data_IF_262692307965
#
_entry.id   IF_262692307965
#
_cell.length_a   1.000
_cell.length_b   1.000
_cell.length_c   1.000
_cell.angle_alpha   90.00
_cell.angle_beta   90.00
_cell.angle_gamma   90.00
#
_symmetry.space_group_name_H-M   'P 1'
#
loop_
_entity.id
_entity.type
_entity.pdbx_description
1 polymer ?
#
# COMPACT_ATOMS: atom_id res chain seq x y z
N UNK A 1 -3.84 1.64 22.07
CA UNK A 1 -3.05 2.01 21.38
C UNK A 1 -1.76 2.00 20.11
N UNK A 2 -1.14 0.87 20.84
CA UNK A 2 -0.30 0.26 19.80
C UNK A 2 -0.94 -0.59 18.40
N UNK A 3 -1.66 -0.98 18.39
CA UNK A 3 -2.79 -1.41 17.24
C UNK A 3 -2.74 -0.51 16.33
N UNK A 4 -3.48 0.67 16.85
CA UNK A 4 -3.69 2.10 16.05
C UNK A 4 -2.32 2.48 15.52
N UNK A 5 -1.27 2.69 16.23
CA UNK A 5 -0.39 3.13 16.00
C UNK A 5 0.25 1.96 15.03
N UNK A 6 0.26 1.27 15.15
CA UNK A 6 0.96 0.15 14.02
C UNK A 6 0.45 0.15 12.72
N UNK A 7 -1.07 0.59 12.66
CA UNK A 7 -1.62 0.47 11.18
C UNK A 7 -1.85 1.53 10.58
N UNK A 8 -1.52 2.50 11.42
CA UNK A 8 -1.69 4.27 10.82
C UNK A 8 0.16 4.70 10.82
N UNK A 9 1.47 3.88 11.20
CA UNK A 9 2.66 4.44 10.86
C UNK A 9 2.49 3.81 9.05
N UNK A 10 2.40 2.62 8.36
CA UNK A 10 2.70 2.72 7.29
C UNK A 10 2.13 3.66 6.51
N UNK A 11 0.45 3.74 6.29
CA UNK A 11 -0.07 5.22 5.94
C UNK A 11 0.62 6.48 5.93
N UNK A 12 1.37 6.92 7.03
CA UNK A 12 1.72 8.16 7.13
C UNK A 12 3.41 8.31 6.70
N UNK A 13 4.05 6.68 6.27
CA UNK A 13 5.41 6.76 5.85
C UNK A 13 5.11 6.79 4.33
N UNK A 14 4.18 6.05 3.88
CA UNK A 14 3.53 6.06 2.27
C UNK A 14 3.56 7.40 1.68
N UNK A 15 2.52 7.82 3.37
CA UNK A 15 2.11 9.42 2.63
C UNK A 15 3.01 10.02 2.14
N UNK A 16 4.10 10.30 3.07
CA UNK A 16 5.68 11.15 3.07
C UNK A 16 6.21 10.78 2.15
N UNK A 17 6.42 9.08 1.58
CA UNK A 17 7.32 9.15 0.43
C UNK A 17 6.79 9.69 -1.34
N UNK A 18 5.14 9.58 -0.71
CA UNK A 18 4.52 9.56 -2.36
C UNK A 18 4.32 11.71 -2.33
N UNK A 19 4.75 12.39 -1.27
CA UNK A 19 4.38 13.35 -1.30
C UNK A 19 5.75 14.03 -1.58
N UNK A 20 7.18 13.20 -1.76
CA UNK A 20 8.16 13.75 -2.22
C UNK A 20 8.37 14.27 -3.67
N UNK A 21 9.55 15.38 -3.51
CA UNK A 21 9.92 15.59 -5.07
C UNK A 21 10.49 14.72 -6.32
N UNK A 22 10.74 13.69 -5.88
CA UNK A 22 11.22 12.92 -6.76
C UNK A 22 10.27 11.56 -6.66
N UNK A 23 9.02 11.45 -6.52
CA UNK A 23 7.94 10.52 -6.83
C UNK A 23 7.40 9.93 -8.11
N UNK A 24 7.17 8.87 -8.18
CA UNK A 24 7.26 8.60 -9.50
C UNK A 24 6.10 7.63 -9.91
N UNK A 25 5.70 7.19 -10.75
CA UNK A 25 4.53 6.03 -10.84
C UNK A 25 4.50 4.73 -10.45
N UNK A 26 5.92 4.06 -10.43
CA UNK A 26 6.37 3.07 -9.55
C UNK A 26 6.55 3.06 -8.41
N UNK A 27 7.06 4.11 -7.35
CA UNK A 27 6.69 4.41 -6.21
C UNK A 27 5.41 4.53 -5.85
N UNK A 28 4.67 4.76 -6.28
CA UNK A 28 2.75 4.98 -6.07
C UNK A 28 2.70 3.71 -6.10
N UNK A 29 2.63 2.66 -6.79
CA UNK A 29 2.60 1.19 -6.98
C UNK A 29 3.43 0.25 -5.65
N UNK A 30 4.43 0.91 -5.63
CA UNK A 30 5.59 0.22 -4.44
C UNK A 30 4.87 0.32 -3.06
N UNK A 31 4.04 1.47 -2.84
CA UNK A 31 3.49 1.89 -1.97
C UNK A 31 2.23 1.28 -1.43
N UNK A 32 1.38 0.97 -2.89
CA UNK A 32 -0.01 0.16 -2.58
C UNK A 32 0.16 -1.10 -2.49
N UNK A 33 1.20 -2.06 -2.96
CA UNK A 33 1.98 -3.21 -2.55
C UNK A 33 2.09 -3.10 -1.04
N UNK A 34 3.15 -2.51 -0.42
CA UNK A 34 3.27 -2.38 0.82
C UNK A 34 2.02 -1.89 1.96
N UNK A 35 0.69 -1.06 1.45
CA UNK A 35 -0.16 -1.29 2.33
C UNK A 35 -0.65 -2.52 1.84
N UNK A 36 -0.81 -2.97 0.81
CA UNK A 36 -1.76 -4.50 0.84
C UNK A 36 -0.82 -5.31 2.21
N UNK A 37 0.18 -5.67 1.69
CA UNK A 37 0.94 -6.62 2.82
C UNK A 37 0.75 -6.18 4.21
N UNK A 38 0.65 -4.74 4.36
CA UNK A 38 0.49 -4.54 5.94
C UNK A 38 -0.85 -4.51 6.63
N UNK A 39 -1.63 -4.67 5.84
CA UNK A 39 -3.33 -4.65 5.88
C UNK A 39 -3.71 -6.81 5.94
N UNK A 40 -2.92 -7.13 5.15
CA UNK A 40 -2.87 -8.53 5.18
C UNK A 40 -2.21 -9.18 6.15
N UNK A 41 -1.40 -8.74 6.62
CA UNK A 41 -1.08 -9.10 8.41
C UNK A 41 -1.33 -8.64 9.40
N UNK A 42 -2.40 -7.94 9.37
CA UNK A 42 -3.28 -7.54 10.27
C UNK A 42 -4.12 -8.78 11.49
N UNK A 43 -3.76 -8.96 12.65
CA UNK A 43 -3.93 -10.24 13.07
C UNK A 43 -6.07 -10.14 13.01
N UNK A 44 -6.79 -11.10 13.10
CA UNK A 44 -8.17 -12.08 12.63
C UNK A 44 -8.73 -11.52 13.53
N UNK A 45 -8.19 -11.87 14.71
CA UNK A 45 -9.04 -12.17 15.85
C UNK A 45 -9.68 -11.05 16.48
N UNK A 46 -9.14 -10.11 16.87
CA UNK A 46 -9.29 -9.03 17.62
C UNK A 46 -10.08 -7.49 16.67
N UNK A 47 -9.90 -7.79 15.38
CA UNK A 47 -9.68 -6.54 14.73
C UNK A 47 -10.40 -7.20 13.06
N UNK A 48 -10.86 -8.20 13.18
CA UNK A 48 -11.43 -8.74 12.12
C UNK A 48 -12.30 -7.38 11.16
N UNK A 49 -13.71 -6.95 11.95
CA UNK A 49 -13.98 -5.32 11.26
C UNK A 49 -13.31 -4.36 11.00
N UNK A 50 -12.19 -3.91 11.21
CA UNK A 50 -11.57 -3.17 11.19
C UNK A 50 -10.72 -3.80 9.93
N UNK A 51 -10.11 -5.01 9.87
CA UNK A 51 -9.34 -5.27 9.03
C UNK A 51 -10.05 -5.76 7.75
N UNK A 52 -11.38 -5.92 7.68
CA UNK A 52 -12.50 -6.15 6.45
C UNK A 52 -12.50 -4.55 6.04
N UNK A 53 -12.87 -4.01 6.82
CA UNK A 53 -12.80 -2.10 6.25
C UNK A 53 -11.97 -1.54 6.00
N UNK A 54 -10.45 -1.85 6.23
CA UNK A 54 -9.33 -1.83 5.61
C UNK A 54 -9.15 -2.27 4.23
N UNK A 55 -9.30 -3.83 4.08
CA UNK A 55 -9.63 -4.15 2.92
C UNK A 55 -10.38 -3.80 1.82
N UNK A 56 -11.33 -3.59 2.09
CA UNK A 56 -13.00 -2.75 0.97
C UNK A 56 -12.15 -1.28 0.59
N UNK A 57 -11.43 -0.23 1.25
CA UNK A 57 -11.32 0.49 0.96
C UNK A 57 -9.99 0.55 0.39
N UNK A 58 -8.90 -0.29 0.70
CA UNK A 58 -8.08 -0.64 -0.32
C UNK A 58 -8.02 -0.78 -1.34
N UNK A 59 -8.69 -1.94 -1.59
CA UNK A 59 -9.67 -2.29 -2.91
C UNK A 59 -9.76 -1.69 -3.66
N UNK A 60 -10.68 -0.97 -2.89
CA UNK A 60 -12.05 0.74 -3.78
C UNK A 60 -10.96 0.88 -4.28
N UNK A 61 -10.00 2.00 -3.43
CA UNK A 61 -8.50 2.75 -4.25
C UNK A 61 -7.32 2.17 -5.33
N UNK A 62 -7.68 1.12 -4.35
CA UNK A 62 -6.37 0.66 -5.88
C UNK A 62 -7.21 0.00 -7.31
N UNK A 63 -8.93 -0.34 -7.15
CA UNK A 63 -8.91 -0.25 -8.55
C UNK A 63 -9.32 0.90 -9.49
N UNK A 64 -8.89 2.05 -8.74
CA UNK A 64 -8.60 3.60 -9.60
C UNK A 64 -6.82 3.76 -9.66
N UNK A 65 -6.19 2.84 -9.80
CA UNK A 65 -5.25 3.03 -10.09
C UNK A 65 -4.31 1.73 -10.35
N UNK A 66 -5.43 0.21 -11.02
CA UNK A 66 -4.79 -0.84 -11.66
C UNK A 66 -5.04 -0.36 -12.97
N UNK A 67 -4.49 0.33 -13.63
CA UNK A 67 -4.01 0.85 -15.05
C UNK A 67 -2.63 0.27 -15.32
N UNK A 68 -2.77 -0.39 -16.25
CA UNK A 68 -1.34 -1.12 -16.80
C UNK A 68 -0.12 -0.10 -16.70
N UNK A 69 -0.40 1.03 -16.95
CA UNK A 69 1.16 2.14 -16.70
C UNK A 69 1.91 1.94 -15.71
N UNK A 70 0.92 1.64 -14.39
CA UNK A 70 1.17 1.40 -13.26
C UNK A 70 2.44 0.49 -12.77
N UNK A 71 1.61 -0.80 -13.33
CA UNK A 71 2.20 -1.95 -13.00
C UNK A 71 3.51 -2.02 -14.12
N UNK A 72 3.63 -1.59 -15.13
CA UNK A 72 4.33 -1.32 -16.10
C UNK A 72 5.92 -0.93 -15.33
N UNK A 73 5.48 0.75 -14.86
CA UNK A 73 6.32 1.30 -13.90
C UNK A 73 7.04 0.78 -12.78
N UNK A 74 6.20 -0.17 -12.27
CA UNK A 74 6.84 -1.37 -10.82
C UNK A 74 8.01 -1.87 -11.92
N UNK A 75 7.96 -2.64 -13.32
CA UNK A 75 8.55 -3.73 -13.40
C UNK A 75 9.74 -2.94 -14.12
N UNK A 76 9.65 -1.86 -14.31
CA UNK A 76 11.02 -1.10 -14.82
C UNK A 76 11.67 -0.62 -13.48
N UNK A 77 10.97 -0.64 -12.14
CA UNK A 77 11.88 -0.16 -10.99
C UNK A 77 13.04 -0.63 -10.85
N UNK A 78 14.10 0.07 -10.41
CA UNK A 78 15.16 -0.78 -9.99
C UNK A 78 15.64 -1.71 -9.41
N UNK A 79 14.67 -1.57 -8.20
CA UNK A 79 14.66 -2.27 -6.93
C UNK A 79 13.88 -3.76 -7.37
N UNK A 80 12.56 -3.64 -8.78
CA UNK A 80 12.35 -5.15 -8.77
C UNK A 80 13.21 -5.72 -9.98
N UNK A 81 13.62 -7.15 -9.13
CA UNK A 81 13.80 -8.31 -9.63
C UNK A 81 13.01 -9.24 -9.85
N UNK A 82 12.83 -9.23 -11.20
CA UNK A 82 12.24 -10.33 -12.07
C UNK A 82 12.75 -11.84 -11.54
N UNK A 83 12.19 -12.52 -11.37
CA UNK A 83 12.70 -14.37 -10.53
C UNK A 83 11.88 -15.04 -11.00
#
# INVERSE_FOLDING_TARGET
MRVLSDILKPIKESILVLEGTKTNLADCYLQFLKMAANVKSMPIDDYKTLKNSCIRIFNRRFAEYDEDIYLLAFFLHPYYKGN
#
